data_IF_687490180415
#
_entry.id   IF_687490180415
#
_cell.length_a   1.000
_cell.length_b   1.000
_cell.length_c   1.000
_cell.angle_alpha   90.00
_cell.angle_beta   90.00
_cell.angle_gamma   90.00
#
_symmetry.space_group_name_H-M   'P 1'
#
loop_
_entity.id
_entity.type
_entity.pdbx_description
1 polymer ?
#
# COMPACT_ATOMS: atom_id res chain seq x y z
N UNK A 1 25.90 -16.71 43.31
CA UNK A 1 26.81 -16.81 41.98
C UNK A 1 25.86 -16.33 40.76
N UNK A 2 24.53 -16.24 40.59
CA UNK A 2 24.19 -15.54 39.43
C UNK A 2 23.98 -14.07 39.44
N UNK A 3 23.74 -13.65 40.75
CA UNK A 3 23.49 -12.14 40.86
C UNK A 3 24.92 -11.33 40.87
N UNK A 4 26.00 -11.49 41.43
CA UNK A 4 27.66 -11.71 41.84
C UNK A 4 27.78 -11.30 40.19
N UNK A 5 27.86 -12.20 39.09
CA UNK A 5 28.63 -12.25 38.32
C UNK A 5 27.55 -10.73 36.87
N UNK A 6 26.78 -10.52 37.16
CA UNK A 6 26.11 -10.04 36.52
C UNK A 6 26.26 -8.38 36.97
N UNK A 7 26.26 -8.16 38.40
CA UNK A 7 27.26 -7.24 38.89
C UNK A 7 28.31 -6.59 38.02
N UNK A 8 29.26 -7.53 38.57
CA UNK A 8 30.75 -7.64 37.45
C UNK A 8 30.65 -6.97 35.98
N UNK A 9 29.60 -8.09 35.58
CA UNK A 9 29.80 -7.42 33.93
C UNK A 9 29.09 -5.87 34.13
N UNK A 10 28.18 -5.57 34.87
CA UNK A 10 27.48 -3.72 34.78
C UNK A 10 28.38 -3.16 35.23
N UNK A 11 29.17 -3.64 36.03
CA UNK A 11 30.36 -2.56 37.11
C UNK A 11 31.74 -2.47 36.34
N UNK A 12 31.69 -2.90 35.38
CA UNK A 12 32.57 -2.99 33.94
C UNK A 12 32.87 -1.52 32.96
N UNK A 13 34.25 -0.95 33.13
CA UNK A 13 33.83 0.70 33.11
C UNK A 13 33.81 0.76 31.17
N UNK A 14 34.27 -0.35 30.28
CA UNK A 14 33.44 -0.31 28.94
C UNK A 14 31.99 -0.35 28.56
N UNK A 15 31.38 -1.30 29.93
CA UNK A 15 29.53 -0.85 29.66
C UNK A 15 29.02 0.25 30.05
N UNK A 16 29.76 0.72 31.33
CA UNK A 16 29.56 1.94 31.58
C UNK A 16 30.04 2.84 30.55
N UNK A 17 30.59 3.11 30.41
CA UNK A 17 31.26 3.79 29.12
C UNK A 17 30.50 3.65 27.89
N UNK A 18 29.90 3.17 27.29
CA UNK A 18 29.42 2.66 26.37
C UNK A 18 27.86 2.94 26.48
N UNK A 19 26.99 2.59 28.45
CA UNK A 19 25.77 3.51 28.61
C UNK A 19 26.05 5.24 28.60
N UNK A 20 27.38 5.44 28.85
CA UNK A 20 27.36 7.28 28.97
C UNK A 20 27.54 8.11 27.44
N UNK A 21 27.90 6.95 26.69
CA UNK A 21 27.70 7.85 25.47
C UNK A 21 26.27 7.42 24.94
N UNK A 22 25.98 6.45 25.26
CA UNK A 22 24.21 6.46 24.79
C UNK A 22 23.01 7.40 25.61
N UNK A 23 23.16 8.22 26.74
CA UNK A 23 22.35 8.85 27.56
C UNK A 23 23.29 10.30 26.67
N UNK A 24 24.42 10.45 26.44
CA UNK A 24 24.60 11.75 25.72
C UNK A 24 24.32 11.94 24.36
N UNK A 25 23.72 11.31 23.71
CA UNK A 25 23.18 10.88 22.60
C UNK A 25 24.24 10.14 21.20
N UNK A 26 25.15 10.18 21.96
CA UNK A 26 26.52 9.78 21.06
C UNK A 26 26.34 7.93 20.19
N UNK A 27 25.44 8.21 19.63
CA UNK A 27 24.67 6.94 19.17
C UNK A 27 25.66 5.75 18.46
N UNK A 28 26.33 6.97 17.70
CA UNK A 28 27.64 6.39 16.86
C UNK A 28 28.68 6.13 17.82
N UNK A 29 29.06 6.52 19.03
CA UNK A 29 30.22 5.72 19.96
C UNK A 29 29.80 4.68 20.71
N UNK A 30 28.22 5.05 20.97
CA UNK A 30 27.77 3.77 21.76
C UNK A 30 27.94 2.57 21.29
N UNK A 31 27.13 2.51 19.63
CA UNK A 31 27.30 1.47 19.14
C UNK A 31 28.49 0.49 18.51
N UNK A 32 29.93 1.49 18.33
CA UNK A 32 30.71 0.95 18.46
C UNK A 32 31.46 0.54 19.53
N UNK A 33 31.13 1.03 21.02
CA UNK A 33 31.58 0.37 22.17
C UNK A 33 31.22 -0.81 22.66
N UNK A 34 29.77 -1.02 22.43
CA UNK A 34 28.92 -2.53 22.47
C UNK A 34 29.29 -3.54 21.36
N UNK A 35 29.55 -3.37 20.40
CA UNK A 35 30.20 -3.77 19.17
C UNK A 35 31.97 -4.30 20.09
N UNK A 36 32.65 -3.49 20.19
CA UNK A 36 33.93 -3.88 20.96
C UNK A 36 33.44 -4.61 21.78
N UNK A 37 32.62 -4.56 23.27
CA UNK A 37 32.26 -5.47 24.08
C UNK A 37 32.10 -6.92 23.77
N UNK A 38 31.21 -6.61 22.75
CA UNK A 38 30.98 -8.00 21.68
C UNK A 38 32.17 -9.44 21.31
N UNK A 39 32.97 -8.57 20.81
CA UNK A 39 33.71 -9.04 20.25
C UNK A 39 35.10 -9.05 21.09
N UNK A 40 35.13 -8.40 22.21
CA UNK A 40 36.08 -8.45 23.20
C UNK A 40 36.13 -9.81 24.15
N UNK A 41 37.15 -11.18 23.95
CA UNK A 41 36.93 -11.85 24.82
C UNK A 41 37.53 -11.88 26.32
N UNK A 42 38.15 -10.82 26.40
CA UNK A 42 38.97 -10.56 27.54
C UNK A 42 37.63 -10.14 28.92
N UNK A 43 36.66 -9.62 28.35
CA UNK A 43 35.35 -9.57 29.01
C UNK A 43 34.53 -10.43 29.17
N UNK A 44 34.44 -10.76 30.40
CA UNK A 44 33.69 -12.29 31.01
C UNK A 44 32.22 -12.10 30.37
N UNK A 45 31.64 -12.56 29.87
CA UNK A 45 29.97 -12.96 29.56
C UNK A 45 29.18 -13.89 30.19
N UNK A 46 28.42 -13.58 31.21
CA UNK A 46 27.54 -14.69 32.06
C UNK A 46 26.05 -14.48 31.16
N UNK A 47 25.49 -15.79 31.63
CA UNK A 47 24.26 -15.76 31.31
C UNK A 47 23.43 -14.66 31.29
N UNK A 48 22.66 -14.51 30.02
CA UNK A 48 21.96 -12.94 29.78
C UNK A 48 23.14 -11.71 29.41
N UNK A 49 24.62 -11.75 29.24
CA UNK A 49 25.35 -10.58 29.12
C UNK A 49 25.18 -10.45 27.56
N UNK A 50 24.80 -11.01 26.70
CA UNK A 50 24.94 -11.40 25.61
C UNK A 50 23.47 -10.50 24.92
N UNK A 51 22.50 -10.92 25.07
CA UNK A 51 21.06 -11.15 24.96
C UNK A 51 21.18 -9.12 25.13
N UNK A 52 21.65 -8.43 26.53
CA UNK A 52 21.46 -7.23 26.99
C UNK A 52 22.72 -6.34 26.33
N UNK A 53 23.62 -6.78 25.76
CA UNK A 53 24.36 -6.68 24.70
C UNK A 53 24.07 -6.27 23.57
N UNK A 54 24.03 -7.21 22.73
CA UNK A 54 22.57 -7.03 21.46
C UNK A 54 21.47 -6.56 21.42
N UNK A 55 20.71 -6.13 22.71
CA UNK A 55 19.97 -5.35 22.68
C UNK A 55 20.06 -3.78 22.86
N UNK A 56 21.09 -3.33 23.63
CA UNK A 56 21.56 -2.10 23.90
C UNK A 56 21.96 -1.75 22.47
N UNK A 57 23.12 -2.72 21.35
CA UNK A 57 23.40 -2.23 20.14
C UNK A 57 22.08 -2.31 19.25
N UNK A 58 21.05 -2.88 18.98
CA UNK A 58 20.13 -2.69 18.81
C UNK A 58 19.02 -1.56 18.77
N UNK A 59 19.57 -1.12 20.18
CA UNK A 59 18.72 0.63 20.70
C UNK A 59 19.08 1.84 19.93
N UNK A 60 21.09 1.20 19.50
CA UNK A 60 21.68 2.61 19.00
C UNK A 60 21.72 2.49 17.75
N UNK A 61 21.35 1.87 17.38
CA UNK A 61 20.86 1.15 15.67
C UNK A 61 19.59 1.45 15.19
N UNK A 62 19.04 1.26 16.31
CA UNK A 62 17.60 2.12 15.91
C UNK A 62 17.18 3.72 15.79
N UNK A 63 18.07 4.50 16.64
CA UNK A 63 18.39 5.83 16.94
C UNK A 63 18.95 6.44 15.44
N UNK A 64 20.46 5.52 14.96
CA UNK A 64 20.64 5.69 13.74
C UNK A 64 20.21 5.60 12.42
N UNK A 65 18.80 4.86 12.87
CA UNK A 65 17.82 4.52 11.55
C UNK A 65 18.32 3.15 10.73
N UNK A 66 19.52 2.88 11.33
CA UNK A 66 20.09 1.37 10.71
C UNK A 66 18.92 0.35 11.18
N UNK A 67 17.64 -0.17 10.40
CA UNK A 67 16.45 -1.00 10.88
C UNK A 67 17.08 -2.21 10.87
N UNK A 68 17.59 -2.06 9.54
CA UNK A 68 18.13 -3.84 9.87
C UNK A 68 19.19 -4.41 10.33
N UNK A 69 19.78 -3.53 10.77
CA UNK A 69 21.24 -4.16 11.57
C UNK A 69 20.43 -4.12 12.99
N UNK A 70 19.77 -3.22 13.26
CA UNK A 70 18.70 -3.17 14.64
C UNK A 70 18.16 -4.45 14.89
N UNK A 71 17.05 -4.58 13.80
CA UNK A 71 16.31 -6.33 13.94
C UNK A 71 17.23 -7.31 13.72
N UNK A 72 18.73 -7.61 13.23
CA UNK A 72 19.45 -8.48 13.52
C UNK A 72 19.79 -8.45 15.10
N UNK A 73 20.08 -7.67 15.63
CA UNK A 73 20.71 -7.29 17.04
C UNK A 73 19.92 -7.64 17.88
N UNK A 74 18.48 -7.12 17.80
CA UNK A 74 17.37 -7.64 18.71
C UNK A 74 16.57 -9.10 18.49
N UNK A 75 17.37 -9.92 17.33
CA UNK A 75 17.35 -11.05 17.19
C UNK A 75 17.84 -11.90 17.73
N UNK A 76 19.32 -11.25 17.64
CA UNK A 76 20.07 -12.26 18.53
C UNK A 76 20.24 -11.92 19.95
N UNK A 77 19.68 -10.57 20.88
CA UNK A 77 19.33 -10.74 22.13
C UNK A 77 17.83 -11.40 22.32
N UNK A 78 16.89 -11.96 21.52
CA UNK A 78 15.96 -12.89 21.82
C UNK A 78 16.60 -14.50 21.95
N UNK A 79 17.55 -15.00 21.64
CA UNK A 79 18.12 -16.17 21.60
C UNK A 79 18.99 -15.90 22.91
N UNK A 80 19.58 -15.53 23.21
CA UNK A 80 20.05 -15.41 24.51
C UNK A 80 18.95 -15.76 25.77
N UNK A 81 18.48 -16.66 25.55
CA UNK A 81 17.45 -17.15 26.52
C UNK A 81 17.64 -17.14 28.07
N UNK A 82 18.68 -16.44 28.41
CA UNK A 82 18.98 -15.91 30.33
C UNK A 82 18.99 -14.25 29.91
N UNK A 83 18.39 -14.04 29.24
CA UNK A 83 18.42 -12.69 29.18
C UNK A 83 16.69 -12.70 29.14
N UNK A 84 16.06 -11.68 30.10
CA UNK A 84 14.95 -11.41 30.92
C UNK A 84 14.41 -10.32 30.32
N UNK A 85 14.79 -9.49 29.32
CA UNK A 85 13.55 -8.64 28.70
C UNK A 85 13.12 -8.95 27.31
N UNK A 86 12.44 -9.65 27.61
CA UNK A 86 11.69 -10.70 26.04
C UNK A 86 10.49 -9.42 25.49
N UNK A 87 9.72 -8.93 26.80
CA UNK A 87 8.75 -7.84 26.13
C UNK A 87 9.38 -6.61 25.73
N UNK A 88 10.83 -6.13 26.14
CA UNK A 88 11.09 -4.68 25.66
C UNK A 88 11.73 -4.94 24.47
N UNK A 89 12.56 -6.20 24.19
CA UNK A 89 13.15 -6.44 22.83
C UNK A 89 12.39 -6.61 21.51
N UNK A 90 10.96 -6.73 22.56
CA UNK A 90 9.97 -7.48 20.83
C UNK A 90 9.65 -6.28 21.05
N UNK A 91 9.51 -5.34 21.99
CA UNK A 91 8.67 -4.22 21.61
C UNK A 91 9.27 -3.52 20.55
N UNK A 92 10.91 -3.32 20.84
CA UNK A 92 11.89 -2.64 19.81
C UNK A 92 11.95 -3.08 18.76
N UNK A 93 11.61 -4.10 18.52
CA UNK A 93 11.66 -4.97 17.26
C UNK A 93 10.38 -5.10 16.27
N UNK A 94 9.21 -4.93 17.25
CA UNK A 94 8.09 -4.37 16.44
C UNK A 94 8.39 -2.74 15.56
N UNK A 95 8.86 -2.31 16.52
CA UNK A 95 9.24 -0.47 16.28
C UNK A 95 10.25 -0.94 14.98
N UNK A 96 11.09 -1.20 14.89
CA UNK A 96 11.96 -1.32 13.74
C UNK A 96 11.42 -1.97 12.37
N UNK A 97 10.26 -3.00 12.57
CA UNK A 97 9.48 -3.04 12.01
C UNK A 97 8.65 -2.59 10.80
N UNK A 98 8.24 -1.70 11.88
CA UNK A 98 7.55 -0.02 11.85
C UNK A 98 7.61 0.40 10.73
N UNK A 99 9.17 0.99 11.24
CA UNK A 99 9.88 1.94 10.14
C UNK A 99 10.46 1.14 8.63
N UNK A 100 10.39 0.14 9.06
CA UNK A 100 10.51 -0.81 7.49
C UNK A 100 9.25 -0.97 6.77
N UNK A 101 7.79 -0.45 7.22
CA UNK A 101 6.74 -0.17 6.74
C UNK A 101 6.33 -2.04 6.97
N UNK A 102 6.92 -2.80 7.50
CA UNK A 102 6.64 -3.94 7.89
C UNK A 102 5.53 -4.46 8.77
N UNK A 103 4.44 -4.04 8.48
CA UNK A 103 3.33 -3.91 9.81
C UNK A 103 2.68 -5.50 10.63
N UNK A 104 3.14 -6.33 8.92
CA UNK A 104 2.36 -7.60 10.14
C UNK A 104 3.35 -8.09 10.90
N UNK A 105 4.73 -8.39 10.24
CA UNK A 105 6.18 -8.67 11.26
C UNK A 105 6.11 -7.69 12.58
N UNK A 106 5.62 -6.27 12.31
CA UNK A 106 5.51 -5.53 13.86
C UNK A 106 3.88 -6.23 14.63
N UNK A 107 2.66 -5.99 14.29
CA UNK A 107 2.17 -6.26 14.80
C UNK A 107 2.41 -7.73 15.46
N UNK A 108 3.15 -8.78 15.00
CA UNK A 108 3.39 -9.70 16.05
C UNK A 108 4.58 -9.65 16.86
N UNK A 109 5.10 -8.82 16.45
CA UNK A 109 6.29 -8.11 17.53
C UNK A 109 5.49 -7.64 18.84
N UNK A 110 4.93 -6.63 18.26
CA UNK A 110 3.99 -6.35 19.86
C UNK A 110 3.78 -7.10 20.59
N UNK A 111 2.53 -8.30 19.84
CA UNK A 111 1.81 -8.94 20.82
C UNK A 111 2.58 -10.26 21.68
N UNK A 112 3.92 -10.21 21.08
CA UNK A 112 4.74 -11.00 22.24
C UNK A 112 4.85 -9.78 23.32
N UNK A 113 5.62 -9.07 22.94
CA UNK A 113 5.82 -7.65 23.93
C UNK A 113 4.67 -7.53 25.11
N UNK A 114 3.17 -7.59 24.33
CA UNK A 114 2.51 -7.49 25.39
C UNK A 114 1.61 -8.49 26.42
N UNK A 115 2.21 -9.93 25.74
CA UNK A 115 1.89 -11.18 26.56
C UNK A 115 2.98 -11.55 27.40
N UNK A 116 4.13 -10.52 28.04
CA UNK A 116 5.52 -10.41 28.40
C UNK A 116 4.53 -9.61 30.11
N UNK A 117 4.55 -10.70 31.00
CA UNK A 117 4.04 -9.91 32.55
C UNK A 117 4.84 -9.15 32.83
N UNK A 118 6.42 -9.33 32.29
CA UNK A 118 7.40 -8.86 33.28
C UNK A 118 7.29 -7.23 32.09
N UNK A 119 7.02 -7.30 31.76
CA UNK A 119 7.21 -5.99 30.76
C UNK A 119 6.65 -5.11 31.39
N UNK A 120 7.14 -3.93 31.66
CA UNK A 120 6.55 -2.65 32.63
C UNK A 120 6.22 -1.82 31.58
N UNK A 121 6.49 -1.98 30.49
CA UNK A 121 5.41 -0.48 29.79
C UNK A 121 5.16 -1.27 28.76
N UNK A 122 3.89 -2.37 29.22
CA UNK A 122 3.20 -2.74 28.08
C UNK A 122 2.33 -1.84 26.62
N UNK A 123 1.66 -0.59 27.23
CA UNK A 123 1.22 0.32 26.95
C UNK A 123 1.71 0.65 25.76
N UNK A 124 3.13 1.26 25.61
CA UNK A 124 4.07 1.23 24.41
C UNK A 124 3.90 0.29 23.32
N UNK A 125 3.80 -0.96 23.45
CA UNK A 125 3.43 -1.98 22.68
C UNK A 125 2.23 -2.11 21.77
N UNK A 126 1.37 -1.99 22.57
CA UNK A 126 -0.17 -2.04 22.58
C UNK A 126 -0.39 -0.23 21.55
N UNK A 127 -0.16 0.93 21.75
CA UNK A 127 0.46 2.06 21.16
C UNK A 127 0.94 1.51 19.40
N UNK A 128 2.14 1.25 19.84
CA UNK A 128 2.65 0.38 18.73
C UNK A 128 1.75 -0.96 17.65
N UNK A 129 1.61 -1.48 18.15
CA UNK A 129 0.46 -2.17 18.04
C UNK A 129 -0.79 -1.62 17.16
N UNK A 130 -1.25 -1.02 17.48
CA UNK A 130 -2.55 -0.06 16.95
C UNK A 130 -2.11 1.05 16.19
N UNK A 131 -1.31 1.35 15.81
CA UNK A 131 -0.79 2.49 14.79
C UNK A 131 -0.26 1.53 13.97
N UNK A 132 0.34 -0.14 13.38
CA UNK A 132 0.59 -1.03 12.79
C UNK A 132 -0.62 -1.20 11.86
N UNK A 133 -1.75 -1.47 13.20
CA UNK A 133 -3.10 -2.41 12.55
C UNK A 133 -3.52 -1.30 12.10
N UNK A 134 -3.90 -0.22 12.06
CA UNK A 134 -4.09 1.38 11.43
C UNK A 134 -3.55 1.24 10.09
N UNK A 135 -2.62 1.58 9.70
CA UNK A 135 -1.65 0.88 8.75
C UNK A 135 -1.86 -0.33 7.27
N UNK A 136 -2.60 -1.44 8.52
CA UNK A 136 -2.92 -2.34 8.10
C UNK A 136 -4.82 -2.44 7.21
N UNK A 137 -5.01 -1.14 7.55
CA UNK A 137 -6.55 -1.32 7.44
C UNK A 137 -7.28 -1.92 8.92
N UNK A 138 -7.34 -2.30 9.96
CA UNK A 138 -7.45 -2.78 10.72
C UNK A 138 -8.08 -2.29 11.54
N UNK A 139 -8.96 -1.34 11.70
CA UNK A 139 -9.28 -0.64 12.52
C UNK A 139 -10.03 -0.70 13.70
N UNK A 140 -11.06 -2.15 13.30
CA UNK A 140 -11.15 -2.61 15.20
C UNK A 140 -10.39 -3.56 15.81
N UNK A 141 -9.43 -3.91 15.15
CA UNK A 141 -8.30 -4.52 16.20
C UNK A 141 -7.20 -3.07 16.38
N UNK A 142 -7.34 -2.30 15.83
CA UNK A 142 -6.35 -0.69 16.20
C UNK A 142 -7.20 -0.19 17.29
N UNK A 143 -8.60 -0.20 17.51
CA UNK A 143 -9.19 0.03 18.39
C UNK A 143 -9.00 -0.76 19.89
N UNK A 144 -8.69 -1.53 19.66
CA UNK A 144 -8.69 -2.73 20.64
C UNK A 144 -7.45 -2.47 21.83
N UNK A 145 -6.44 -2.13 20.58
CA UNK A 145 -4.67 -1.87 21.15
C UNK A 145 -5.26 -0.90 22.04
N UNK A 146 -5.30 0.49 21.21
CA UNK A 146 -5.28 1.60 21.86
C UNK A 146 -5.99 1.57 23.21
N UNK A 147 -7.10 0.88 23.07
CA UNK A 147 -7.90 0.89 24.29
C UNK A 147 -7.35 0.40 25.45
N UNK A 148 -6.61 -0.92 25.56
CA UNK A 148 -5.77 -1.53 26.35
C UNK A 148 -4.52 -0.27 26.77
N UNK A 149 -4.08 0.27 25.53
CA UNK A 149 -3.21 1.08 25.95
C UNK A 149 -3.64 2.61 26.86
N UNK A 150 -5.03 3.04 26.61
CA UNK A 150 -5.56 4.06 27.48
C UNK A 150 -5.87 3.74 28.79
N UNK A 151 -6.56 1.89 29.05
CA UNK A 151 -5.96 1.30 30.18
C UNK A 151 -5.12 0.84 31.18
N UNK A 152 -4.24 1.17 30.66
CA UNK A 152 -3.22 0.41 31.11
C UNK A 152 -2.40 1.70 32.39
N UNK A 153 -3.01 1.28 33.41
CA UNK A 153 -2.39 2.08 34.92
C UNK A 153 -0.78 2.46 34.61
N UNK A 154 -0.21 1.70 33.83
CA UNK A 154 1.13 2.25 33.97
C UNK A 154 1.61 3.24 32.67
N UNK A 155 0.73 3.64 32.00
CA UNK A 155 0.49 4.65 30.98
C UNK A 155 0.28 5.86 31.67
N UNK A 156 1.68 7.05 31.71
CA UNK A 156 1.20 8.07 32.46
C UNK A 156 0.70 9.42 31.73
N UNK A 157 0.81 8.83 29.84
CA UNK A 157 -0.34 9.96 28.95
C UNK A 157 -1.36 9.27 28.48
N UNK A 158 -2.34 8.68 28.64
CA UNK A 158 -3.26 8.24 27.65
C UNK A 158 -4.03 8.99 26.83
N UNK A 159 -3.66 10.07 26.86
CA UNK A 159 -4.56 11.20 25.78
C UNK A 159 -4.02 11.06 24.27
N UNK A 160 -2.86 10.19 23.82
CA UNK A 160 -2.41 9.31 22.83
C UNK A 160 -3.25 8.27 22.24
N UNK A 161 -3.34 7.65 23.17
CA UNK A 161 -4.09 6.41 23.15
C UNK A 161 -5.61 6.53 22.47
N UNK A 162 -6.24 7.66 23.49
CA UNK A 162 -7.97 8.12 23.28
C UNK A 162 -7.66 9.03 22.09
N UNK A 163 -7.11 9.56 21.30
CA UNK A 163 -7.12 10.35 20.45
C UNK A 163 -7.28 9.11 19.05
N UNK A 164 -6.00 8.40 19.19
CA UNK A 164 -6.11 7.25 18.05
C UNK A 164 -7.19 6.53 18.19
N UNK A 165 -7.70 5.85 19.25
CA UNK A 165 -8.83 4.97 19.52
C UNK A 165 -10.53 6.17 18.99
N UNK A 166 -10.54 7.60 19.32
CA UNK A 166 -11.31 8.58 18.33
C UNK A 166 -11.47 8.21 16.93
N UNK A 167 -9.84 7.92 16.32
CA UNK A 167 -9.65 7.87 14.95
C UNK A 167 -9.98 6.60 14.69
N UNK A 168 -9.91 5.22 15.25
CA UNK A 168 -10.65 4.36 14.69
C UNK A 168 -12.19 4.16 14.74
N UNK A 169 -12.71 4.41 16.12
CA UNK A 169 -14.12 4.90 15.76
C UNK A 169 -14.81 5.63 14.85
N UNK A 170 -14.11 6.42 14.43
CA UNK A 170 -14.08 7.49 13.16
C UNK A 170 -14.49 6.68 11.89
N UNK A 171 -13.57 5.89 11.75
CA UNK A 171 -12.99 4.73 10.51
C UNK A 171 -14.12 3.74 10.90
N UNK A 172 -14.74 3.52 11.43
CA UNK A 172 -15.73 2.09 12.09
C UNK A 172 -17.44 2.51 12.14
N UNK A 173 -17.64 4.00 11.38
CA UNK A 173 -18.70 5.00 11.42
C UNK A 173 -19.39 5.10 13.04
N UNK A 174 -18.57 5.44 14.17
CA UNK A 174 -18.64 5.42 15.10
C UNK A 174 -18.51 6.74 15.53
N UNK A 175 -19.33 8.15 15.06
CA UNK A 175 -18.72 9.01 15.45
C UNK A 175 -19.34 9.68 17.07
N UNK A 176 -20.44 8.91 17.59
CA UNK A 176 -20.94 9.39 19.10
C UNK A 176 -19.27 8.47 20.21
N UNK A 177 -19.03 7.47 19.57
CA UNK A 177 -18.26 6.71 20.43
C UNK A 177 -16.78 7.57 20.91
N UNK A 178 -16.57 8.03 19.53
CA UNK A 178 -15.35 8.77 18.87
C UNK A 178 -15.02 10.27 19.46
N UNK A 179 -16.32 11.05 19.82
CA UNK A 179 -16.83 12.40 20.52
C UNK A 179 -16.48 11.71 22.07
N UNK A 180 -16.72 10.70 22.35
CA UNK A 180 -16.73 10.37 23.85
C UNK A 180 -14.87 10.05 24.14
N UNK A 181 -14.09 9.70 23.30
CA UNK A 181 -12.89 9.08 23.27
C UNK A 181 -12.24 10.58 23.57
N UNK A 182 -12.39 11.48 21.96
CA UNK A 182 -11.73 12.61 22.23
C UNK A 182 -12.36 13.49 23.83
N UNK A 183 -13.55 14.07 24.15
CA UNK A 183 -13.67 14.60 25.54
C UNK A 183 -13.26 13.75 26.59
N UNK A 184 -12.74 12.49 26.42
CA UNK A 184 -11.88 12.22 27.74
C UNK A 184 -10.70 12.41 27.45
N UNK A 185 -9.89 12.71 26.34
CA UNK A 185 -8.49 12.75 26.34
C UNK A 185 -8.21 13.27 26.58
N UNK A 186 -9.21 14.76 26.08
CA UNK A 186 -9.31 16.49 26.79
C UNK A 186 -9.35 16.20 28.28
N UNK A 187 -9.24 15.48 28.94
CA UNK A 187 -9.51 15.51 30.64
C UNK A 187 -7.88 15.34 31.04
N UNK A 188 -6.62 15.59 29.87
CA UNK A 188 -5.39 14.61 30.47
C UNK A 188 -4.63 16.20 29.91
N UNK A 189 -3.67 16.43 30.64
CA UNK A 189 -2.71 17.61 30.37
C UNK A 189 -1.86 17.04 28.75
N UNK A 190 -2.01 17.83 27.67
CA UNK A 190 -1.01 17.60 26.60
C UNK A 190 -0.31 18.53 26.01
N UNK A 191 0.56 19.07 25.36
CA UNK A 191 1.19 19.99 24.31
C UNK A 191 -0.62 20.36 23.43
N UNK A 192 0.31 21.70 23.12
CA UNK A 192 -1.01 22.75 22.58
C UNK A 192 -1.21 21.66 20.98
N UNK A 193 -0.42 21.21 20.31
CA UNK A 193 -0.71 20.95 19.02
C UNK A 193 -1.24 19.61 18.75
N UNK A 194 -0.94 18.67 20.00
CA UNK A 194 -1.77 17.29 20.33
C UNK A 194 -3.23 17.76 20.40
N UNK A 195 -3.68 19.19 21.24
CA UNK A 195 -4.90 19.55 21.81
C UNK A 195 -5.77 19.95 20.89
N UNK A 196 -5.31 20.93 19.75
CA UNK A 196 -5.67 21.86 18.44
C UNK A 196 -5.99 20.52 17.86
N UNK A 197 -5.37 19.32 17.70
CA UNK A 197 -5.87 18.45 16.42
C UNK A 197 -6.98 17.65 17.25
N UNK A 198 -6.91 17.28 18.31
CA UNK A 198 -7.91 16.70 19.30
C UNK A 198 -9.47 17.66 18.27
N UNK A 199 -9.34 18.81 19.32
CA UNK A 199 -10.64 19.87 18.84
C UNK A 199 -10.49 19.68 17.73
N UNK A 200 -9.68 19.36 16.04
CA UNK A 200 -9.93 19.64 14.95
C UNK A 200 -10.67 17.93 14.76
N UNK A 201 -10.57 17.15 15.41
CA UNK A 201 -10.82 15.75 14.82
C UNK A 201 -12.47 15.86 15.78
N UNK A 202 -12.65 16.49 17.50
CA UNK A 202 -13.94 16.35 17.64
C UNK A 202 -14.75 17.40 16.74
N UNK A 203 -14.99 18.42 16.21
CA UNK A 203 -15.08 19.02 15.32
C UNK A 203 -15.39 17.84 13.91
N UNK A 204 -14.93 17.28 13.40
CA UNK A 204 -15.29 16.23 12.70
C UNK A 204 -16.39 15.50 12.99
N UNK A 205 -16.14 14.87 13.92
CA UNK A 205 -16.74 13.90 14.55
C UNK A 205 -18.56 14.55 15.03
N UNK A 206 -18.22 15.74 15.43
CA UNK A 206 -19.68 16.67 15.79
C UNK A 206 -20.59 17.00 14.44
N UNK A 207 -19.90 17.41 13.60
CA UNK A 207 -20.28 17.42 11.81
C UNK A 207 -21.18 16.29 11.56
N UNK A 208 -20.19 14.81 11.65
CA UNK A 208 -20.48 13.36 11.48
C UNK A 208 -22.32 13.05 11.97
N UNK A 209 -22.22 13.98 13.12
CA UNK A 209 -23.62 13.41 14.36
C UNK A 209 -24.23 14.74 13.73
N UNK A 210 -23.97 15.53 12.73
CA UNK A 210 -24.99 16.69 12.11
C UNK A 210 -24.86 18.08 13.74
N UNK A 211 -23.94 18.10 14.36
CA UNK A 211 -24.13 18.60 16.25
C UNK A 211 -23.71 19.97 15.26
N UNK A 212 -23.80 20.57 14.32
CA UNK A 212 -23.00 21.83 13.72
C UNK A 212 -22.55 22.51 14.05
N UNK A 213 -23.02 23.40 15.98
CA UNK A 213 -23.01 24.33 16.63
C UNK A 213 -21.71 23.84 17.84
N UNK A 214 -21.88 23.01 18.05
CA UNK A 214 -20.94 22.20 18.57
C UNK A 214 -19.35 21.87 17.61
N UNK A 215 -19.75 21.20 16.40
CA UNK A 215 -18.58 21.29 15.71
C UNK A 215 -17.61 22.86 15.32
N UNK A 216 -18.70 24.23 15.19
CA UNK A 216 -17.92 24.89 15.38
C UNK A 216 -17.18 25.19 16.16
N UNK A 217 -17.53 25.02 17.61
CA UNK A 217 -16.77 25.99 18.74
C UNK A 217 -15.54 24.70 18.83
N UNK A 218 -15.68 23.53 18.42
CA UNK A 218 -14.83 22.56 18.25
C UNK A 218 -13.37 23.29 17.41
N UNK A 219 -13.45 23.61 15.99
CA UNK A 219 -13.25 24.04 15.35
C UNK A 219 -12.69 25.24 15.49
N UNK A 220 -13.18 26.19 15.81
CA UNK A 220 -12.74 27.75 16.94
C UNK A 220 -11.10 27.08 17.88
N UNK A 221 -12.28 26.06 18.77
CA UNK A 221 -10.60 25.58 19.70
C UNK A 221 -9.59 25.25 19.27
N UNK A 222 -9.57 24.66 17.99
CA UNK A 222 -8.51 24.24 17.39
C UNK A 222 -7.55 25.49 17.07
N UNK A 223 -8.10 26.32 15.86
CA UNK A 223 -7.60 27.65 15.67
C UNK A 223 -7.28 28.82 16.90
N UNK A 224 -7.23 28.89 18.14
CA UNK A 224 -7.29 29.76 19.06
C UNK A 224 -5.76 30.24 18.99
N UNK A 225 -5.15 29.26 18.75
CA UNK A 225 -3.77 29.57 18.97
C UNK A 225 -3.31 30.22 18.13
N UNK A 226 -3.72 30.68 16.51
CA UNK A 226 -3.64 30.48 15.36
C UNK A 226 -2.28 29.84 14.36
N UNK A 227 -1.69 29.17 15.24
CA UNK A 227 -0.80 28.58 14.71
C UNK A 227 -0.93 26.88 14.35
N UNK A 228 -2.08 26.42 14.53
CA UNK A 228 -2.32 25.48 13.64
C UNK A 228 -3.43 25.64 12.48
N UNK A 229 -2.88 24.47 11.79
CA UNK A 229 -4.03 24.89 10.56
C UNK A 229 -4.64 23.46 10.41
N UNK A 230 -6.12 23.59 10.18
CA UNK A 230 -7.39 22.42 9.71
C UNK A 230 -6.72 21.60 8.75
N UNK A 231 -6.25 20.69 8.82
CA UNK A 231 -6.75 19.84 7.28
C UNK A 231 -7.39 20.27 6.23
N UNK A 232 -7.13 19.32 4.94
CA UNK A 232 -8.48 19.75 3.75
C UNK A 232 -9.42 19.07 4.42
N UNK A 233 -9.53 17.88 5.16
CA UNK A 233 -10.79 17.35 5.08
C UNK A 233 -11.55 18.17 6.13
N UNK A 234 -10.95 18.27 7.36
CA UNK A 234 -11.64 18.78 8.40
C UNK A 234 -11.95 20.98 7.98
N UNK A 235 -11.22 21.27 7.15
CA UNK A 235 -11.52 22.79 6.35
C UNK A 235 -12.78 22.64 5.74
N UNK A 236 -13.11 21.30 4.66
CA UNK A 236 -14.30 20.93 4.55
C UNK A 236 -15.49 21.12 5.32
N UNK A 237 -15.22 20.20 6.44
CA UNK A 237 -16.06 19.95 7.66
C UNK A 237 -16.55 21.38 8.31
N UNK A 238 -15.40 21.92 8.62
CA UNK A 238 -15.93 23.27 8.80
C UNK A 238 -16.41 24.37 8.41
N UNK A 239 -16.28 24.53 7.08
CA UNK A 239 -16.97 25.12 5.90
C UNK A 239 -18.71 24.68 5.77
N UNK A 240 -18.67 23.16 5.96
CA UNK A 240 -19.99 22.98 6.25
C UNK A 240 -20.62 22.88 7.03
N UNK A 241 -20.09 23.25 8.44
CA UNK A 241 -20.33 23.61 9.93
C UNK A 241 -20.87 24.91 9.82
N UNK A 242 -20.18 25.83 9.08
CA UNK A 242 -20.70 27.62 9.11
C UNK A 242 -21.45 27.45 7.96
N UNK A 243 -21.67 27.10 6.62
CA UNK A 243 -22.62 27.13 6.04
C UNK A 243 -24.23 26.84 6.77
N UNK A 244 -24.34 25.62 7.56
CA UNK A 244 -25.42 25.58 8.01
C UNK A 244 -25.53 26.25 9.17
N UNK A 245 -24.45 27.17 10.08
CA UNK A 245 -25.10 27.61 10.91
C UNK A 245 -25.50 29.46 10.66
N UNK A 246 -24.81 30.05 9.39
CA UNK A 246 -25.21 31.02 8.55
C UNK A 246 -26.40 30.45 7.90
N UNK A 247 -27.22 29.36 7.35
CA UNK A 247 -28.62 29.42 6.35
C UNK A 247 -29.84 28.99 7.42
N UNK A 248 -29.30 28.76 8.48
CA UNK A 248 -30.52 27.92 9.95
C UNK A 248 -30.42 26.82 9.33
N UNK A 249 -29.95 26.12 8.27
CA UNK A 249 -30.47 24.83 7.86
C UNK A 249 -29.80 23.66 8.61
N UNK A 250 -30.91 22.93 9.43
CA UNK A 250 -30.43 21.74 10.14
C UNK A 250 -29.81 21.18 8.92
N UNK A 251 -29.04 20.39 8.54
CA UNK A 251 -28.03 19.52 7.87
C UNK A 251 -28.10 18.49 8.34
N UNK A 252 -29.22 17.66 7.42
CA UNK A 252 -29.05 16.04 7.91
C UNK A 252 -27.55 15.51 7.02
N UNK A 253 -27.41 14.59 8.41
CA UNK A 253 -26.47 13.81 8.18
C UNK A 253 -25.91 13.46 6.32
N UNK A 254 -25.24 13.77 6.02
CA UNK A 254 -25.29 13.67 4.05
C UNK A 254 -24.91 12.29 4.55
N UNK A 255 -25.75 11.48 3.98
CA UNK A 255 -25.77 9.96 3.76
C UNK A 255 -25.84 10.48 2.25
N UNK A 256 -24.82 9.97 1.67
CA UNK A 256 -24.22 9.51 0.35
C UNK A 256 -24.03 10.61 -0.73
N UNK A 257 -23.00 11.47 -0.48
CA UNK A 257 -22.16 11.68 -1.47
C UNK A 257 -20.98 11.74 -2.08
N UNK A 258 -20.59 10.67 -3.35
CA UNK A 258 -19.26 10.10 -3.70
C UNK A 258 -18.25 11.21 -3.95
N UNK A 259 -17.65 11.55 -3.16
CA UNK A 259 -16.45 12.19 -3.93
C UNK A 259 -15.44 11.84 -4.84
N UNK A 260 -15.21 11.90 -5.67
CA UNK A 260 -14.19 11.54 -7.07
C UNK A 260 -12.74 11.05 -5.97
N UNK A 261 -12.31 10.46 -6.30
CA UNK A 261 -11.15 9.69 -6.16
C UNK A 261 -10.23 11.25 -6.22
N UNK A 262 -9.15 11.46 -5.00
CA UNK A 262 -7.99 12.60 -4.94
C UNK A 262 -6.67 11.65 -5.21
N UNK A 263 -5.82 12.15 -6.33
CA UNK A 263 -4.81 11.21 -6.96
C UNK A 263 -4.03 11.23 -5.51
N UNK A 264 -3.25 10.16 -5.68
CA UNK A 264 -2.46 9.99 -4.45
C UNK A 264 -1.22 11.14 -4.20
N UNK A 265 -1.28 11.55 -3.53
CA UNK A 265 -0.18 12.37 -2.78
C UNK A 265 0.94 11.41 -2.19
N UNK A 266 2.13 12.01 -2.76
CA UNK A 266 3.26 11.59 -2.58
C UNK A 266 3.16 11.60 -1.23
N UNK A 267 4.15 10.50 -0.87
CA UNK A 267 4.46 10.11 0.90
C UNK A 267 5.78 10.99 0.86
N UNK A 268 5.12 11.87 2.03
CA UNK A 268 6.80 12.65 2.49
C UNK A 268 6.66 11.65 4.10
N UNK A 269 7.97 11.11 3.85
CA UNK A 269 8.26 10.13 5.11
C UNK A 269 8.84 11.06 6.12
N UNK A 270 8.02 11.14 6.49
CA UNK A 270 8.99 12.20 8.01
C UNK A 270 7.86 11.22 9.09
N UNK A 271 8.47 9.87 9.51
CA UNK A 271 8.14 9.62 10.48
C UNK A 271 9.18 9.67 11.59
N UNK A 272 8.85 10.80 12.60
CA UNK A 272 9.51 10.88 13.21
C UNK A 272 8.70 9.55 14.78
N UNK A 273 9.58 8.97 15.19
CA UNK A 273 9.25 8.29 16.21
C UNK A 273 9.88 8.53 17.17
N UNK A 274 10.26 9.60 17.46
CA UNK A 274 11.18 9.86 18.37
C UNK A 274 10.79 9.60 20.03
N UNK A 275 9.58 9.05 20.35
CA UNK A 275 9.01 9.28 21.02
C UNK A 275 9.12 7.91 21.74
N UNK A 276 10.09 6.83 20.90
CA UNK A 276 9.90 5.39 22.23
C UNK A 276 11.63 5.55 22.50
N UNK A 277 11.74 6.22 23.16
CA UNK A 277 13.01 5.73 24.59
C UNK A 277 12.90 4.90 25.20
N UNK A 278 13.58 4.12 24.69
CA UNK A 278 14.50 2.62 25.77
C UNK A 278 15.03 3.67 26.90
N UNK A 279 14.41 3.33 28.22
CA UNK A 279 15.03 3.77 28.97
C UNK A 279 16.54 2.79 29.61
N UNK A 280 17.62 3.58 29.69
CA UNK A 280 18.69 2.85 30.48
C UNK A 280 18.35 2.67 31.72
N UNK A 281 17.90 1.24 32.39
CA UNK A 281 17.95 1.15 33.79
C UNK A 281 17.34 2.78 34.90
N UNK A 282 16.28 3.11 34.38
CA UNK A 282 15.54 3.44 35.76
C UNK A 282 15.31 5.45 35.84
N UNK A 283 15.94 5.40 34.72
CA UNK A 283 15.04 7.36 34.98
C UNK A 283 14.48 7.21 34.04
N UNK A 284 13.28 8.31 34.29
CA UNK A 284 12.27 8.69 33.60
C UNK A 284 12.43 10.13 32.97
N UNK A 285 13.06 9.68 31.53
CA UNK A 285 12.94 11.18 30.99
C UNK A 285 11.86 12.04 30.58
N UNK A 286 11.43 13.07 30.74
CA UNK A 286 10.98 13.86 30.07
C UNK A 286 11.05 14.15 29.36
N UNK A 287 10.40 14.15 27.88
CA UNK A 287 9.97 14.36 26.75
C UNK A 287 9.62 13.51 25.43
N UNK A 288 8.75 12.31 26.52
CA UNK A 288 7.76 11.09 25.16
C UNK A 288 7.17 11.08 24.66
N UNK A 289 7.50 12.61 23.67
CA UNK A 289 6.33 12.56 22.70
C UNK A 289 6.41 11.87 21.30
N UNK A 290 5.45 10.83 20.64
CA UNK A 290 5.27 10.63 19.80
C UNK A 290 4.30 11.57 18.96
N UNK A 291 4.92 12.10 18.12
CA UNK A 291 4.35 13.27 16.72
C UNK A 291 3.36 12.17 16.53
N UNK A 292 1.94 12.69 16.74
CA UNK A 292 0.75 12.80 16.46
C UNK A 292 1.04 12.81 14.86
N UNK A 293 1.55 13.45 14.03
CA UNK A 293 1.62 13.71 12.99
C UNK A 293 1.33 13.28 11.96
N UNK A 294 1.93 11.64 11.98
CA UNK A 294 2.19 10.28 10.60
C UNK A 294 0.45 9.67 10.68
N UNK A 295 -0.78 9.56 12.00
CA UNK A 295 -1.46 8.98 11.91
C UNK A 295 -3.06 9.42 11.98
N UNK A 296 -2.70 11.12 12.26
CA UNK A 296 -4.64 11.70 12.37
C UNK A 296 -4.63 12.43 11.10
N UNK A 297 -4.13 12.41 9.97
CA UNK A 297 -5.09 12.65 8.51
C UNK A 297 -6.46 11.87 8.13
N UNK A 298 -7.19 11.52 8.66
CA UNK A 298 -8.28 11.13 8.57
C UNK A 298 -8.49 11.40 6.96
N UNK A 299 -8.09 10.36 6.35
CA UNK A 299 -8.73 10.28 4.85
C UNK A 299 -9.97 9.38 5.47
N UNK A 300 -11.11 10.40 4.92
CA UNK A 300 -12.12 10.48 5.03
C UNK A 300 -12.55 8.89 4.50
N UNK A 301 -13.03 8.12 5.28
CA UNK A 301 -13.41 6.60 4.79
C UNK A 301 -15.00 6.78 4.67
N UNK A 302 -15.85 6.71 3.10
CA UNK A 302 -17.07 7.11 3.45
C UNK A 302 -17.94 5.73 3.38
N UNK A 303 -18.73 6.90 4.38
CA UNK A 303 -19.93 5.94 5.41
C UNK A 303 -20.68 4.63 3.96
N UNK A 304 -20.10 4.51 3.27
CA UNK A 304 -20.69 3.75 2.33
C UNK A 304 -20.08 2.09 2.34
N UNK A 305 -18.84 2.47 3.01
CA UNK A 305 -18.30 1.18 2.00
C UNK A 305 -18.79 -0.32 2.94
N UNK A 306 -19.46 0.32 4.37
CA UNK A 306 -19.98 -0.86 5.76
C UNK A 306 -21.38 -0.76 5.59
N UNK A 307 -22.38 -1.13 5.07
CA UNK A 307 -23.79 -1.62 5.10
C UNK A 307 -24.13 -1.66 6.15
N UNK A 308 -24.06 -0.66 7.26
CA UNK A 308 -24.97 -0.60 8.48
C UNK A 308 -26.17 -0.02 8.43
N UNK A 309 -27.19 -0.59 9.25
CA UNK A 309 -28.18 -0.08 9.58
C UNK A 309 -27.90 0.84 10.98
N UNK A 310 -28.63 1.88 10.45
CA UNK A 310 -28.49 2.69 11.96
C UNK A 310 -29.09 2.19 13.10
N UNK A 311 -28.52 1.87 14.43
CA UNK A 311 -29.28 1.57 15.14
C UNK A 311 -29.35 2.70 15.99
N UNK A 312 -30.80 3.09 15.99
CA UNK A 312 -31.34 4.36 16.78
C UNK A 312 -31.41 3.96 18.15
N UNK A 313 -30.57 4.77 18.82
CA UNK A 313 -30.78 4.99 20.41
C UNK A 313 -29.63 5.00 21.04
N UNK A 314 -28.46 5.86 20.84
CA UNK A 314 -27.97 6.22 21.83
C UNK A 314 -28.02 7.47 22.43
N UNK A 315 -27.97 7.64 23.98
CA UNK A 315 -28.28 8.44 24.47
C UNK A 315 -26.79 8.71 25.29
N UNK A 316 -26.53 10.12 25.23
CA UNK A 316 -25.48 10.70 25.57
C UNK A 316 -25.04 10.50 26.99
N UNK A 317 -24.02 9.80 27.66
CA UNK A 317 -24.08 9.92 28.73
C UNK A 317 -23.51 8.46 29.45
N UNK A 318 -23.74 7.68 28.47
CA UNK A 318 -23.19 6.10 29.02
C UNK A 318 -21.82 6.17 29.13
N UNK A 319 -21.05 5.35 30.01
CA UNK A 319 -19.33 4.65 30.22
C UNK A 319 -19.65 3.28 29.53
N UNK A 320 -20.55 3.16 28.20
CA UNK A 320 -20.53 1.78 27.54
C UNK A 320 -19.37 2.00 26.29
N UNK A 321 -18.69 3.00 26.47
CA UNK A 321 -17.66 3.43 25.70
C UNK A 321 -16.55 2.53 26.44
N UNK A 322 -16.67 2.45 28.06
CA UNK A 322 -15.12 1.72 28.66
C UNK A 322 -16.05 0.24 28.92
N UNK A 323 -17.01 -0.31 28.73
CA UNK A 323 -17.73 -1.15 28.78
C UNK A 323 -17.98 -1.98 27.59
N UNK A 324 -17.19 -1.13 26.32
CA UNK A 324 -18.10 -2.29 25.26
C UNK A 324 -16.79 -3.80 25.32
N UNK A 325 -17.34 -4.73 25.37
CA UNK A 325 -16.81 -6.06 25.90
C UNK A 325 -16.33 -6.04 24.37
N UNK A 326 -14.79 -7.02 25.05
CA UNK A 326 -14.24 -7.42 23.61
C UNK A 326 -14.59 -8.07 22.73
N UNK A 327 -15.79 -8.98 23.52
CA UNK A 327 -16.86 -9.70 22.45
C UNK A 327 -17.67 -8.97 20.93
N UNK A 328 -17.59 -7.51 21.52
CA UNK A 328 -18.07 -6.77 20.50
C UNK A 328 -17.24 -6.23 19.76
N UNK A 329 -16.24 -5.98 20.31
CA UNK A 329 -15.24 -5.36 18.86
C UNK A 329 -14.67 -6.43 18.47
N UNK A 330 -14.50 -7.93 19.10
CA UNK A 330 -14.38 -9.04 17.79
C UNK A 330 -15.42 -9.11 17.16
N UNK A 331 -16.34 -9.26 16.99
CA UNK A 331 -17.46 -9.29 16.09
C UNK A 331 -17.60 -7.71 15.51
N UNK A 332 -17.42 -6.71 15.49
CA UNK A 332 -17.05 -5.98 14.75
C UNK A 332 -15.78 -6.02 13.79
N UNK A 333 -14.55 -6.94 14.43
CA UNK A 333 -13.07 -7.24 13.79
C UNK A 333 -13.83 -7.76 12.73
N UNK A 334 -14.47 -8.74 12.82
CA UNK A 334 -14.60 -10.48 12.14
C UNK A 334 -15.74 -10.35 11.57
N UNK A 335 -16.58 -8.99 10.79
CA UNK A 335 -17.78 -8.52 10.07
C UNK A 335 -16.49 -7.66 9.12
N UNK A 336 -15.49 -6.74 9.60
CA UNK A 336 -14.62 -6.24 8.74
C UNK A 336 -14.00 -6.72 7.84
N UNK A 337 -13.58 -8.29 8.80
CA UNK A 337 -12.35 -9.22 8.26
C UNK A 337 -13.29 -10.09 6.99
N UNK A 338 -14.53 -10.08 7.19
CA UNK A 338 -15.22 -10.99 6.16
C UNK A 338 -15.56 -10.38 4.99
N UNK A 339 -15.89 -8.51 4.86
CA UNK A 339 -15.86 -7.90 3.76
C UNK A 339 -14.52 -7.61 3.17
N UNK A 340 -13.48 -7.39 4.01
CA UNK A 340 -11.75 -7.23 3.63
C UNK A 340 -11.71 -8.47 2.43
N UNK A 341 -11.88 -9.55 3.03
CA UNK A 341 -11.87 -11.10 2.22
C UNK A 341 -12.70 -11.10 1.06
N UNK A 342 -13.97 -10.26 0.73
CA UNK A 342 -14.87 -10.39 -0.17
C UNK A 342 -14.51 -9.10 -0.90
N UNK A 343 -13.74 -8.40 -0.53
CA UNK A 343 -13.11 -7.45 -1.42
C UNK A 343 -11.49 -8.03 -2.04
N UNK A 344 -10.66 -8.57 -1.25
CA UNK A 344 -9.73 -8.76 -2.01
C UNK A 344 -9.96 -10.13 -2.95
N UNK A 345 -11.04 -10.94 -2.52
CA UNK A 345 -11.08 -12.01 -3.68
C UNK A 345 -11.29 -11.38 -4.82
N UNK A 346 -12.39 -10.19 -4.80
CA UNK A 346 -13.06 -9.46 -5.90
C UNK A 346 -11.52 -8.93 -7.25
N UNK A 347 -10.83 -8.39 -6.56
CA UNK A 347 -9.28 -7.68 -7.06
C UNK A 347 -9.25 -8.98 -8.04
N UNK A 348 -8.60 -10.02 -7.06
CA UNK A 348 -7.63 -10.78 -7.43
C UNK A 348 -8.72 -12.34 -8.69
N UNK A 349 -10.40 -11.72 -8.67
CA UNK A 349 -11.00 -12.26 -9.30
C UNK A 349 -10.93 -11.45 -11.06
N UNK A 350 -11.08 -10.20 -10.37
CA UNK A 350 -10.82 -9.10 -11.91
C UNK A 350 -9.39 -9.85 -12.53
N UNK A 351 -8.65 -10.14 -11.60
CA UNK A 351 -7.26 -10.03 -12.16
C UNK A 351 -7.16 -11.17 -12.98
N UNK A 352 -7.40 -12.43 -12.35
CA UNK A 352 -7.70 -13.30 -13.11
C UNK A 352 -8.59 -13.73 -14.71
N UNK A 353 -9.81 -12.85 -14.35
CA UNK A 353 -10.49 -12.41 -15.61
C UNK A 353 -9.71 -11.92 -16.69
N UNK A 354 -9.18 -10.79 -16.67
CA UNK A 354 -7.81 -10.22 -17.13
C UNK A 354 -7.08 -11.23 -17.81
N UNK A 355 -6.20 -12.33 -16.86
CA UNK A 355 -5.51 -13.26 -17.54
C UNK A 355 -5.94 -13.99 -18.21
N UNK A 356 -7.30 -13.94 -18.02
CA UNK A 356 -8.30 -15.32 -18.89
C UNK A 356 -8.52 -14.89 -20.14
N UNK A 357 -9.01 -13.64 -20.50
CA UNK A 357 -9.52 -12.76 -21.09
C UNK A 357 -8.18 -12.42 -22.38
N UNK A 358 -6.82 -12.35 -21.98
CA UNK A 358 -5.48 -12.07 -22.54
C UNK A 358 -5.09 -13.65 -23.15
N UNK A 359 -5.45 -14.67 -22.49
CA UNK A 359 -5.12 -16.16 -22.57
C UNK A 359 -6.53 -16.48 -24.51
N UNK A 360 -7.37 -15.95 -23.70
CA UNK A 360 -8.39 -16.19 -24.80
C UNK A 360 -7.88 -15.31 -25.89
N UNK A 361 -7.55 -14.08 -26.19
CA UNK A 361 -7.36 -13.14 -27.48
C UNK A 361 -5.49 -13.66 -27.92
N UNK A 362 -5.09 -14.37 -27.36
CA UNK A 362 -4.16 -15.13 -27.96
C UNK A 362 -4.18 -16.13 -28.56
N UNK A 363 -5.30 -17.05 -27.96
CA UNK A 363 -5.62 -17.90 -28.44
C UNK A 363 -6.41 -18.09 -29.83
N UNK A 364 -7.21 -16.85 -29.64
CA UNK A 364 -7.79 -16.17 -31.17
C UNK A 364 -6.49 -15.80 -32.05
N UNK A 365 -5.40 -15.12 -31.29
CA UNK A 365 -4.59 -15.03 -32.36
C UNK A 365 -4.10 -15.71 -33.48
N UNK A 366 -4.04 -16.95 -32.39
CA UNK A 366 -3.07 -17.87 -32.79
C UNK A 366 -3.81 -19.18 -33.96
N UNK A 367 -5.02 -18.58 -33.37
CA UNK A 367 -6.06 -19.61 -34.66
C UNK A 367 -6.39 -18.85 -35.80
N UNK A 368 -6.24 -17.83 -35.65
CA UNK A 368 -6.11 -16.87 -36.92
C UNK A 368 -5.42 -16.96 -37.61
N UNK A 369 -4.37 -16.99 -36.94
CA UNK A 369 -2.97 -16.89 -37.50
C UNK A 369 -2.68 -18.32 -38.66
N UNK A 370 -2.72 -19.77 -37.87
CA UNK A 370 -3.25 -20.89 -38.82
C UNK A 370 -4.30 -20.88 -39.55
N UNK A 371 -5.24 -19.89 -39.60
CA UNK A 371 -6.26 -19.92 -40.81
C UNK A 371 -5.89 -18.80 -42.03
N UNK A 372 -4.52 -18.23 -41.76
CA UNK A 372 -3.94 -17.95 -42.46
C UNK A 372 -4.04 -16.55 -42.79
N UNK A 373 -4.77 -15.75 -41.37
CA UNK A 373 -4.85 -14.56 -41.41
C UNK A 373 -3.51 -13.75 -41.32
N UNK A 374 -3.04 -12.42 -41.61
CA UNK A 374 -1.86 -11.88 -40.97
C UNK A 374 -1.89 -10.54 -41.72
N UNK A 375 -0.92 -10.05 -41.39
CA UNK A 375 -0.91 -8.40 -41.66
C UNK A 375 0.57 -8.19 -42.53
N UNK A 376 0.87 -7.47 -43.33
CA UNK A 376 -0.64 -7.38 -44.41
C UNK A 376 -1.07 -8.39 -44.97
N UNK A 377 -2.28 -8.11 -45.16
CA UNK A 377 -3.14 -9.40 -45.85
C UNK A 377 -3.01 -9.76 -47.21
N UNK A 378 -2.83 -10.84 -47.46
CA UNK A 378 -2.67 -11.60 -48.86
C UNK A 378 -3.44 -10.15 -50.08
N UNK A 379 -4.77 -9.88 -49.75
CA UNK A 379 -5.50 -8.91 -50.16
C UNK A 379 -4.72 -7.78 -51.09
N UNK A 380 -4.12 -6.94 -49.96
CA UNK A 380 -3.53 -5.55 -49.57
C UNK A 380 -2.09 -5.96 -50.27
N UNK A 381 -1.40 -7.02 -49.92
CA UNK A 381 -0.04 -7.29 -50.63
C UNK A 381 -0.32 -7.13 -52.86
N UNK A 382 -1.34 -7.84 -52.98
CA UNK A 382 -1.53 -7.98 -54.21
C UNK A 382 -2.19 -7.10 -54.44
N UNK A 383 -3.31 -6.35 -53.98
CA UNK A 383 -3.43 -4.70 -54.94
C UNK A 383 -2.46 -3.97 -54.85
N UNK A 384 -1.36 -3.82 -54.03
CA UNK A 384 -0.12 -2.92 -54.31
C UNK A 384 0.80 -3.19 -55.62
N UNK A 385 1.15 -4.59 -55.73
CA UNK A 385 1.80 -5.17 -56.39
C UNK A 385 1.49 -4.46 -57.66
N UNK A 386 -0.20 -5.05 -58.30
CA UNK A 386 -0.73 -4.63 -59.27
C UNK A 386 -1.06 -3.05 -59.17
N UNK A 387 -0.93 -2.10 -58.63
CA UNK A 387 -1.21 -0.94 -58.45
C UNK A 387 0.39 -0.10 -58.41
N UNK A 388 1.45 -0.64 -57.88
CA UNK A 388 2.90 -0.30 -58.31
C UNK A 388 3.60 -1.12 -58.89
N UNK A 389 3.44 -1.63 -60.12
CA UNK A 389 4.70 -2.57 -60.68
C UNK A 389 6.19 -2.38 -60.79
N UNK A 390 5.80 -0.99 -60.69
CA UNK A 390 7.70 -0.34 -60.84
C UNK A 390 8.60 -0.52 -59.36
N UNK A 391 8.16 -0.28 -57.80
CA UNK A 391 8.23 -0.95 -57.00
C UNK A 391 7.86 -2.54 -56.35
N UNK A 392 7.66 -3.70 -57.65
CA UNK A 392 7.54 -4.66 -57.39
C UNK A 392 8.07 -5.19 -56.51
N UNK A 393 9.21 -5.11 -56.37
CA UNK A 393 10.53 -5.73 -55.16
C UNK A 393 9.97 -5.88 -53.49
N UNK A 394 9.43 -4.74 -53.64
CA UNK A 394 9.06 -4.32 -51.78
C UNK A 394 8.00 -5.49 -51.56
N UNK A 395 7.08 -5.83 -52.56
CA UNK A 395 6.42 -7.24 -52.30
C UNK A 395 6.66 -8.36 -52.19
N UNK A 396 7.86 -8.88 -52.67
CA UNK A 396 8.39 -9.93 -52.75
C UNK A 396 9.47 -10.81 -51.78
N UNK A 397 9.19 -11.69 -51.51
CA UNK A 397 10.08 -12.31 -50.38
C UNK A 397 11.47 -11.71 -50.64
N UNK A 398 11.95 -11.54 -49.41
CA UNK A 398 13.68 -10.98 -49.66
C UNK A 398 14.30 -11.74 -49.87
N UNK A 399 14.18 -12.99 -50.15
CA UNK A 399 14.73 -14.33 -50.86
C UNK A 399 15.48 -14.18 -52.05
N UNK A 400 14.39 -13.79 -52.90
CA UNK A 400 14.29 -13.51 -54.57
C UNK A 400 15.43 -12.64 -54.99
N UNK A 401 15.77 -12.94 -55.61
CA UNK A 401 16.97 -11.74 -56.69
C UNK A 401 16.12 -10.45 -57.52
N UNK A 402 16.69 -9.70 -57.83
CA UNK A 402 16.21 -8.92 -58.54
C UNK A 402 15.67 -9.39 -59.89
N UNK A 403 16.11 -9.97 -60.60
CA UNK A 403 16.57 -10.94 -61.50
C UNK A 403 15.07 -11.63 -61.98
N UNK A 404 14.54 -12.38 -60.89
CA UNK A 404 14.12 -13.34 -60.83
C UNK A 404 12.34 -12.78 -60.73
N UNK A 405 12.64 -11.18 -59.60
CA UNK A 405 11.56 -10.54 -59.54
C UNK A 405 11.17 -10.06 -61.18
N UNK A 406 11.88 -9.34 -61.88
CA UNK A 406 11.72 -8.52 -62.73
C UNK A 406 10.93 -10.30 -63.92
N UNK A 407 11.43 -11.55 -63.94
CA UNK A 407 11.05 -12.57 -64.80
C UNK A 407 9.08 -12.94 -64.48
N UNK A 408 9.57 -12.87 -62.83
CA UNK A 408 7.92 -13.36 -62.55
C UNK A 408 6.87 -11.67 -62.60
N UNK A 409 7.57 -10.85 -62.68
CA UNK A 409 6.70 -9.25 -63.14
C UNK A 409 6.67 -9.52 -64.83
N UNK A 410 7.49 -10.31 -65.67
CA UNK A 410 7.14 -9.86 -67.02
C UNK A 410 5.81 -10.56 -67.55
N UNK A 411 4.86 -9.03 -68.12
CA UNK A 411 3.88 -9.51 -68.75
C UNK A 411 2.65 -9.27 -67.30
N UNK A 412 3.34 -8.97 -66.64
CA UNK A 412 2.10 -8.41 -65.21
C UNK A 412 1.56 -6.72 -65.87
N UNK A 413 0.24 -6.64 -65.75
CA UNK A 413 -0.32 -5.15 -66.36
C UNK A 413 -0.50 -4.55 -65.37
N UNK A 414 -0.19 -3.15 -65.28
CA UNK A 414 -0.63 -2.39 -64.07
C UNK A 414 -2.58 -2.25 -63.61
N UNK A 415 -2.54 -2.23 -63.18
CA UNK A 415 -3.63 -2.43 -62.74
C UNK A 415 -4.13 -1.74 -61.35
N UNK A 416 -4.69 -0.52 -60.99
CA UNK A 416 -4.78 -0.17 -60.09
C UNK A 416 -5.85 -0.49 -59.22
N UNK A 417 -7.24 -1.17 -59.99
CA UNK A 417 -8.24 -1.72 -59.06
C UNK A 417 -8.61 -3.03 -59.37
N UNK A 418 -7.32 -4.09 -59.84
CA UNK A 418 -7.50 -5.28 -60.19
C UNK A 418 -8.12 -6.09 -58.99
N UNK A 419 -8.87 -6.87 -60.12
CA UNK A 419 -10.61 -7.70 -59.43
C UNK A 419 -9.71 -8.72 -58.69
N UNK A 420 -10.01 -9.38 -57.75
CA UNK A 420 -9.80 -10.81 -56.93
C UNK A 420 -10.71 -11.81 -56.87
N UNK A 421 -10.94 -13.10 -58.15
CA UNK A 421 -11.50 -14.00 -57.81
C UNK A 421 -11.95 -14.71 -57.21
N UNK A 422 -10.87 -14.89 -56.55
CA UNK A 422 -10.40 -16.09 -55.73
C UNK A 422 -9.44 -16.11 -54.79
N UNK A 423 -9.29 -17.09 -53.80
CA UNK A 423 -8.20 -16.93 -52.60
C UNK A 423 -8.07 -18.27 -52.24
N UNK A 424 -6.90 -19.34 -51.93
CA UNK A 424 -6.99 -20.47 -51.26
C UNK A 424 -5.90 -19.83 -50.07
N UNK A 425 -6.28 -20.40 -49.12
CA UNK A 425 -5.22 -19.82 -47.73
C UNK A 425 -4.83 -21.10 -46.96
N UNK A 426 -4.16 -21.00 -46.47
CA UNK A 426 -3.82 -22.08 -45.94
C UNK A 426 -2.04 -21.40 -44.55
N UNK A 427 -1.59 -21.85 -43.52
CA UNK A 427 -1.19 -21.35 -42.65
C UNK A 427 0.73 -20.69 -43.10
N UNK A 428 1.02 -21.37 -44.17
CA UNK A 428 2.17 -20.91 -44.72
C UNK A 428 2.17 -20.35 -46.20
N UNK A 429 1.37 -20.88 -46.92
CA UNK A 429 1.03 -20.66 -48.39
C UNK A 429 -0.13 -20.17 -48.64
N UNK A 430 -0.48 -19.15 -49.58
CA UNK A 430 -1.63 -18.83 -50.30
C UNK A 430 -1.42 -18.62 -51.36
N UNK A 431 -2.45 -19.17 -52.49
CA UNK A 431 -2.84 -18.69 -54.17
C UNK A 431 -3.98 -17.41 -54.06
N UNK A 432 -3.85 -16.60 -54.97
CA UNK A 432 -4.45 -15.19 -55.11
C UNK A 432 -4.81 -15.14 -56.22
N UNK A 433 -5.95 -15.37 -56.93
CA UNK A 433 -6.13 -15.33 -57.91
C UNK A 433 -6.92 -14.37 -58.83
N UNK A 434 -6.57 -13.35 -59.91
CA UNK A 434 -6.78 -12.28 -59.75
C UNK A 434 -7.40 -12.34 -61.67
N UNK A 435 -7.90 -11.09 -61.38
CA UNK A 435 -8.30 -10.44 -63.38
C UNK A 435 -8.09 -9.02 -63.56
N UNK A 436 -7.06 -9.01 -63.96
CA UNK A 436 -6.52 -7.37 -64.33
C UNK A 436 -6.79 -6.98 -65.76
N UNK A 437 -7.14 -5.96 -65.54
CA UNK A 437 -7.76 -5.25 -66.88
C UNK A 437 -6.42 -4.29 -67.67
N UNK A 438 -6.64 -4.68 -68.56
CA UNK A 438 -5.50 -3.62 -69.76
C UNK A 438 -6.08 -2.79 -70.18
N UNK A 439 -5.05 -2.04 -70.71
CA UNK A 439 -5.70 -0.63 -71.20
C UNK A 439 -6.09 -0.16 -72.90
N UNK A 440 -6.00 -1.43 -73.01
CA UNK A 440 -6.62 -1.83 -74.47
C UNK A 440 -8.43 -2.16 -74.80
N UNK A 441 -8.75 -2.43 -73.27
CA UNK A 441 -10.45 -2.47 -73.01
C UNK A 441 -10.17 -4.51 -72.65
N UNK A 442 -9.05 -5.05 -72.77
CA UNK A 442 -8.89 -6.96 -72.42
C UNK A 442 -8.91 -7.51 -70.91
N UNK A 443 -8.96 -8.21 -70.87
CA UNK A 443 -8.61 -8.87 -69.53
C UNK A 443 -7.63 -10.23 -69.18
N UNK A 444 -7.12 -10.08 -68.27
CA UNK A 444 -5.27 -10.64 -68.36
C UNK A 444 -5.69 -11.39 -66.77
N UNK A 445 -6.33 -12.75 -66.54
CA UNK A 445 -5.97 -13.65 -65.14
C UNK A 445 -4.51 -14.02 -64.79
N UNK A 446 -4.52 -13.89 -63.79
CA UNK A 446 -2.82 -13.90 -63.05
C UNK A 446 -3.67 -15.22 -61.80
N UNK A 447 -2.51 -15.94 -61.76
CA UNK A 447 -2.54 -16.88 -60.38
C UNK A 447 -0.82 -16.10 -59.57
N UNK A 448 -1.41 -15.60 -58.19
CA UNK A 448 -0.69 -15.15 -57.58
C UNK A 448 -0.01 -16.27 -56.29
N UNK A 449 1.11 -16.58 -56.66
CA UNK A 449 1.92 -17.60 -55.21
C UNK A 449 2.20 -16.18 -54.54
N UNK A 450 2.09 -16.87 -52.95
CA UNK A 450 2.52 -16.14 -52.08
C UNK A 450 2.76 -16.79 -50.69
N UNK A 451 3.54 -16.73 -50.00
CA UNK A 451 4.10 -17.35 -48.76
C UNK A 451 4.01 -16.69 -47.66
N UNK A 452 4.60 -16.98 -46.33
CA UNK A 452 4.06 -16.25 -45.02
C UNK A 452 5.21 -15.82 -44.62
N UNK A 453 5.66 -14.53 -44.29
CA UNK A 453 6.63 -13.59 -44.07
C UNK A 453 6.58 -13.06 -42.56
N UNK A 454 6.80 -13.61 -41.38
CA UNK A 454 6.35 -13.17 -40.46
C UNK A 454 5.14 -13.47 -40.06
N UNK A 455 4.21 -11.98 -39.64
CA UNK A 455 3.10 -12.43 -39.34
C UNK A 455 1.98 -11.58 -40.75
N UNK A 456 2.79 -11.36 -41.91
CA UNK A 456 1.84 -11.05 -42.80
C UNK A 456 2.65 -11.84 -44.50
N UNK A 457 2.17 -11.09 -45.21
CA UNK A 457 1.98 -11.99 -46.70
C UNK A 457 3.47 -11.62 -47.88
N UNK A 458 3.99 -12.20 -48.25
CA UNK A 458 4.88 -11.71 -49.57
C UNK A 458 4.58 -12.95 -50.59
N UNK A 459 5.23 -12.07 -52.00
CA UNK A 459 4.73 -12.77 -53.33
C UNK A 459 5.82 -13.73 -53.31
N UNK A 460 5.23 -15.20 -53.97
CA UNK A 460 6.93 -16.10 -54.39
C UNK A 460 6.86 -16.18 -55.36
N UNK A 461 5.87 -15.72 -56.11
CA UNK A 461 5.86 -15.85 -57.93
C UNK A 461 4.61 -15.66 -58.59
N UNK A 462 4.51 -14.77 -59.85
CA UNK A 462 3.40 -14.41 -60.45
C UNK A 462 3.41 -14.86 -61.74
N UNK A 463 1.97 -15.69 -62.20
CA UNK A 463 2.11 -16.37 -62.99
C UNK A 463 0.77 -16.15 -64.15
N UNK A 464 0.80 -15.55 -65.24
CA UNK A 464 -0.39 -15.42 -66.41
C UNK A 464 -1.21 -16.90 -66.75
N UNK A 465 -2.57 -16.61 -66.68
CA UNK A 465 -3.35 -18.03 -66.74
C UNK A 465 -4.14 -17.72 -67.71
N UNK A 466 -4.21 -18.45 -68.67
CA UNK A 466 -4.54 -18.88 -69.88
C UNK A 466 -6.42 -19.28 -69.66
N UNK A 467 -7.40 -19.30 -70.36
CA UNK A 467 -8.91 -19.29 -69.85
C UNK A 467 -9.15 -20.89 -70.75
N UNK A 468 -7.53 -21.60 -70.79
CA UNK A 468 -7.78 -23.13 -71.38
C UNK A 468 -7.66 -23.60 -70.46
N UNK A 469 -6.81 -23.99 -69.40
CA UNK A 469 -6.89 -24.57 -68.10
C UNK A 469 -7.53 -24.88 -67.21
N UNK A 470 -8.53 -24.41 -67.27
CA UNK A 470 -9.87 -24.47 -66.38
C UNK A 470 -10.71 -26.11 -67.09
N UNK A 471 -10.20 -27.48 -66.41
CA UNK A 471 -11.26 -28.56 -66.99
C UNK A 471 -11.09 -29.28 -65.56
#
# INVERSE_FOLDING_TARGET
MRIQGRQEFMDNQYVAQAQAAYQARDFQAASQAYVQLLQDPSVPKGPGDLGYLYHQLGNCLLQLKDFDSAIESYTQATADSAYDAVGAVNCNLGKAYVFKHDYENAVSHFEIATSDAKYDTPYKAYLGMGNALLKLGKNAEAGVAFREAALDSRNPDPSKALLNLGVCFMALNRPADAVASYESALQFDMDAATRNKMYANLGQAYVALGQMQKAMSAFESALADKTYFLSESASVDYAQAAKCMATGTIAMPAIGQQAAPAPAAASNDGNDMSGLDVPADGVPTQDDAYPVEAYADPQYYPAEAYGYEPVDNYNSGDERFFNASDEELERYSKGIARQDRKRRNVGLKILVAFFVLLLLAAGAGVFLYTQGYGYPTQESVVKGLFADTENASSYFVSSMSSDKVDDAMRGVVFDSDVAIDGMDKSMSNSTVYVTASTPEGGEVSYTVSMVRDMLGWKVSGVQMTFASQQS
#
